data_IF_111704431891
#
_entry.id   IF_111704431891
#
_cell.length_a   1.000
_cell.length_b   1.000
_cell.length_c   1.000
_cell.angle_alpha   90.00
_cell.angle_beta   90.00
_cell.angle_gamma   90.00
#
_symmetry.space_group_name_H-M   'P 1'
#
loop_
_entity.id
_entity.type
_entity.pdbx_description
1 polymer ?
#
# COMPACT_ATOMS: atom_id res chain seq x y z
N UNK A 1 -26.31 -21.20 -56.17
CA UNK A 1 -25.34 -20.52 -56.17
C UNK A 1 -24.49 -20.96 -54.50
N UNK A 2 -23.28 -21.67 -54.78
CA UNK A 2 -22.48 -22.43 -53.49
C UNK A 2 -21.86 -20.87 -53.50
N UNK A 3 -22.00 -20.08 -51.89
CA UNK A 3 -20.99 -19.38 -51.45
C UNK A 3 -20.14 -19.99 -51.35
N UNK A 4 -18.94 -19.48 -52.25
CA UNK A 4 -17.63 -19.75 -51.35
C UNK A 4 -17.03 -19.08 -50.39
N UNK A 5 -16.96 -20.08 -49.70
CA UNK A 5 -16.18 -19.55 -48.16
C UNK A 5 -14.39 -18.95 -48.22
N UNK A 6 -14.83 -17.58 -48.39
CA UNK A 6 -13.27 -16.98 -47.96
C UNK A 6 -12.91 -16.83 -47.07
N UNK A 7 -11.83 -18.08 -46.83
CA UNK A 7 -11.00 -17.83 -45.90
C UNK A 7 -10.39 -16.71 -45.36
N UNK A 8 -9.47 -16.79 -44.37
CA UNK A 8 -9.12 -15.90 -43.53
C UNK A 8 -7.46 -16.30 -44.20
N UNK A 9 -7.10 -15.12 -44.97
CA UNK A 9 -5.36 -15.16 -45.21
C UNK A 9 -4.45 -15.18 -44.25
N UNK A 10 -3.08 -16.32 -44.45
CA UNK A 10 -2.43 -15.88 -43.05
C UNK A 10 -1.43 -14.86 -43.13
N UNK A 11 -1.59 -13.60 -44.19
CA UNK A 11 -0.88 -12.59 -44.08
C UNK A 11 -1.92 -11.64 -42.74
N UNK A 12 -3.40 -11.88 -42.84
CA UNK A 12 -3.85 -11.26 -41.91
C UNK A 12 -4.02 -11.43 -40.58
N UNK A 13 -3.23 -13.16 -40.65
CA UNK A 13 -3.26 -13.56 -38.93
C UNK A 13 -1.70 -13.32 -38.84
N UNK A 14 -0.90 -13.02 -39.37
CA UNK A 14 0.51 -12.68 -39.02
C UNK A 14 0.31 -10.91 -38.73
N UNK A 15 -0.65 -10.06 -39.23
CA UNK A 15 -0.54 -8.84 -38.92
C UNK A 15 -0.96 -8.87 -37.39
N UNK A 16 -2.20 -9.92 -37.56
CA UNK A 16 -2.79 -9.59 -36.11
C UNK A 16 -2.09 -10.07 -34.86
N UNK A 17 -1.26 -11.31 -35.02
CA UNK A 17 -0.23 -11.05 -34.43
C UNK A 17 0.76 -10.61 -33.76
N UNK A 18 1.11 -9.34 -34.83
CA UNK A 18 2.24 -8.45 -34.56
C UNK A 18 1.80 -7.17 -33.57
N UNK A 19 0.66 -6.98 -34.11
CA UNK A 19 -0.30 -5.72 -33.48
C UNK A 19 -0.09 -6.28 -32.08
N UNK A 20 -1.00 -7.26 -31.95
CA UNK A 20 -0.91 -8.10 -30.51
C UNK A 20 0.20 -8.22 -29.45
N UNK A 21 1.22 -8.51 -30.42
CA UNK A 21 2.56 -8.26 -29.62
C UNK A 21 3.22 -6.88 -29.00
N UNK A 22 3.07 -6.09 -30.07
CA UNK A 22 3.29 -4.59 -29.60
C UNK A 22 2.33 -3.98 -28.39
N UNK A 23 0.96 -4.39 -28.31
CA UNK A 23 0.16 -3.61 -27.22
C UNK A 23 0.65 -4.74 -26.19
N UNK A 24 0.65 -5.96 -26.08
CA UNK A 24 1.27 -6.97 -25.29
C UNK A 24 2.30 -6.32 -24.34
N UNK A 25 3.44 -6.34 -25.18
CA UNK A 25 4.47 -5.42 -24.14
C UNK A 25 4.40 -4.24 -23.49
N UNK A 26 3.75 -3.43 -23.97
CA UNK A 26 3.29 -2.28 -23.40
C UNK A 26 2.50 -2.50 -21.96
N UNK A 27 1.17 -3.31 -22.08
CA UNK A 27 -0.01 -3.58 -21.53
C UNK A 27 0.60 -4.83 -20.50
N UNK A 28 1.45 -5.81 -20.40
CA UNK A 28 1.90 -6.54 -19.36
C UNK A 28 2.14 -6.32 -18.64
N UNK A 29 3.28 -4.96 -18.19
CA UNK A 29 3.78 -4.54 -17.24
C UNK A 29 3.39 -3.44 -16.42
N UNK A 30 2.37 -2.59 -17.47
CA UNK A 30 1.52 -1.85 -16.73
C UNK A 30 0.26 -2.38 -15.84
N UNK A 31 -0.32 -3.48 -15.98
CA UNK A 31 -1.89 -4.39 -15.82
C UNK A 31 -0.72 -5.34 -14.27
N UNK A 32 0.70 -5.71 -14.47
CA UNK A 32 1.64 -6.00 -13.12
C UNK A 32 1.97 -4.97 -12.19
N UNK A 33 1.96 -3.59 -12.59
CA UNK A 33 1.97 -2.67 -11.26
C UNK A 33 0.71 -2.10 -11.28
N UNK A 34 -0.20 -2.02 -12.04
CA UNK A 34 -1.45 -2.29 -11.11
C UNK A 34 -2.04 -2.88 -10.44
N UNK A 35 -1.79 -4.36 -10.97
CA UNK A 35 -2.25 -5.62 -10.05
C UNK A 35 -1.39 -5.44 -8.51
N UNK A 36 -0.17 -4.61 -8.53
CA UNK A 36 0.55 -4.78 -7.26
C UNK A 36 0.39 -3.25 -6.23
N UNK A 37 -0.05 -2.11 -7.19
CA UNK A 37 -0.65 -1.11 -6.31
C UNK A 37 -2.03 -1.77 -5.90
N UNK A 38 -2.88 -2.09 -6.30
CA UNK A 38 -3.97 -3.13 -5.42
C UNK A 38 -4.26 -4.01 -4.82
N UNK A 39 -3.07 -4.51 -4.67
CA UNK A 39 -2.92 -5.46 -3.47
C UNK A 39 -1.96 -4.66 -2.65
N UNK A 40 -1.32 -3.79 -2.62
CA UNK A 40 -0.61 -2.99 -1.66
C UNK A 40 -1.00 -2.25 -1.06
N UNK A 41 -2.95 -1.92 -1.54
CA UNK A 41 -3.93 -0.82 -1.17
C UNK A 41 -4.38 -1.59 0.10
N UNK A 42 -4.14 -2.80 0.67
CA UNK A 42 -4.23 -3.17 1.57
C UNK A 42 -3.46 -3.41 3.06
N UNK A 43 -2.39 -3.41 2.39
CA UNK A 43 -1.05 -2.78 3.50
C UNK A 43 -1.47 -1.49 3.92
N UNK A 44 -1.62 -0.26 2.93
CA UNK A 44 -1.87 0.74 3.67
C UNK A 44 -3.61 1.43 4.18
N UNK A 45 -4.23 0.35 4.30
CA UNK A 45 -5.61 0.09 4.72
C UNK A 45 -5.54 -0.55 6.30
N UNK A 46 -4.25 -1.56 6.03
CA UNK A 46 -3.59 -2.04 7.48
C UNK A 46 -3.34 -1.08 8.55
N UNK A 47 -2.60 -0.09 8.45
CA UNK A 47 -2.51 1.01 8.88
C UNK A 47 -3.40 1.67 10.05
N UNK A 48 -4.72 1.80 9.45
CA UNK A 48 -6.17 2.19 9.89
C UNK A 48 -6.45 2.08 11.32
N UNK A 49 -6.46 0.74 12.14
CA UNK A 49 -6.72 0.63 13.54
C UNK A 49 -5.16 0.84 14.22
N UNK A 50 -4.55 0.82 13.81
CA UNK A 50 -3.25 1.52 14.96
C UNK A 50 -3.74 3.04 14.70
N UNK A 51 -3.57 3.45 13.32
CA UNK A 51 -3.79 5.25 13.64
C UNK A 51 -4.55 5.18 14.39
N UNK A 52 -6.10 4.95 14.22
CA UNK A 52 -7.33 5.30 14.88
C UNK A 52 -6.65 5.28 16.48
N UNK A 53 -6.17 4.36 16.70
CA UNK A 53 -5.54 3.78 18.58
C UNK A 53 -4.74 5.50 18.67
N UNK A 54 -3.97 5.38 18.32
CA UNK A 54 -3.05 6.80 18.41
C UNK A 54 -3.79 7.56 18.47
N UNK A 55 -4.86 8.09 17.76
CA UNK A 55 -5.81 9.33 17.50
C UNK A 55 -6.34 9.67 18.92
N UNK A 56 -7.15 8.30 19.45
CA UNK A 56 -7.91 8.27 20.78
C UNK A 56 -6.94 8.68 21.84
N UNK A 57 -5.71 7.61 21.45
CA UNK A 57 -4.69 7.92 23.27
C UNK A 57 -4.63 9.35 23.32
N UNK A 58 -4.06 10.02 22.21
CA UNK A 58 -3.82 11.21 21.98
C UNK A 58 -4.54 12.11 22.36
N UNK A 59 -5.61 12.34 22.22
CA UNK A 59 -7.62 12.86 22.52
C UNK A 59 -7.01 12.85 24.14
N UNK A 60 -6.98 11.47 24.80
CA UNK A 60 -6.85 11.49 26.13
C UNK A 60 -6.17 12.02 26.86
N UNK A 61 -4.49 11.87 26.54
CA UNK A 61 -3.50 12.74 26.71
C UNK A 61 -2.94 13.81 26.66
N UNK A 62 -3.02 14.21 25.50
CA UNK A 62 -2.55 15.38 24.68
C UNK A 62 -1.27 15.51 24.67
N UNK A 63 -0.36 14.09 24.40
CA UNK A 63 1.09 13.73 24.07
C UNK A 63 1.20 12.31 23.49
N UNK A 64 1.69 12.33 22.70
CA UNK A 64 2.15 10.93 21.66
C UNK A 64 3.16 9.66 22.47
N UNK A 65 3.65 10.40 23.51
CA UNK A 65 5.28 9.41 23.88
C UNK A 65 4.25 8.35 24.21
N UNK A 66 3.46 7.99 24.90
CA UNK A 66 2.98 6.74 25.66
C UNK A 66 2.10 6.37 24.52
N UNK A 67 1.37 6.75 23.42
CA UNK A 67 0.40 6.16 22.66
C UNK A 67 1.07 5.08 21.58
N UNK A 68 1.54 3.99 22.53
CA UNK A 68 2.40 2.96 22.39
C UNK A 68 2.10 1.58 21.97
N UNK A 69 2.25 0.38 21.21
CA UNK A 69 1.69 -0.39 21.34
C UNK A 69 0.80 -1.71 22.30
N UNK A 70 -0.05 -1.79 22.71
CA UNK A 70 -0.95 -2.57 23.83
C UNK A 70 -0.70 -1.52 24.80
N UNK A 71 -0.87 -0.46 24.60
CA UNK A 71 -0.54 0.81 26.08
C UNK A 71 -1.91 2.31 25.68
N UNK A 72 -2.43 2.26 26.68
CA UNK A 72 -3.22 3.39 26.70
C UNK A 72 -4.55 3.37 25.82
N UNK A 73 -5.04 2.01 25.31
CA UNK A 73 -5.84 1.79 23.95
C UNK A 73 -5.56 1.97 22.83
N UNK A 74 -3.90 1.61 22.54
CA UNK A 74 -3.34 1.82 21.18
C UNK A 74 -3.26 -0.22 20.73
N UNK A 75 -3.89 -0.16 19.76
CA UNK A 75 -3.81 -1.81 19.70
C UNK A 75 -2.45 -2.22 19.90
N UNK A 76 -1.95 -3.52 20.23
CA UNK A 76 -0.83 -4.08 19.63
C UNK A 76 -0.51 -4.20 18.45
N UNK A 77 0.46 -4.59 18.27
CA UNK A 77 1.15 -5.05 16.35
C UNK A 77 0.33 -6.12 15.51
N UNK A 78 0.00 -5.52 14.38
CA UNK A 78 -1.10 -6.27 13.44
C UNK A 78 0.44 -7.92 13.05
N UNK A 79 -0.21 -8.93 13.07
CA UNK A 79 -0.09 -9.89 12.56
C UNK A 79 0.39 -9.84 10.94
N UNK A 80 0.82 -11.11 10.68
CA UNK A 80 0.36 -11.66 9.39
C UNK A 80 -0.90 -11.77 8.93
N UNK A 81 -1.96 -10.76 7.84
CA UNK A 81 -2.75 -11.63 6.88
C UNK A 81 -3.05 -11.10 5.46
N UNK A 82 -3.74 -11.33 4.66
CA UNK A 82 -3.78 -11.43 3.63
C UNK A 82 -2.45 -10.92 2.84
N UNK A 83 -2.15 -9.72 2.46
CA UNK A 83 -1.15 -9.11 1.90
C UNK A 83 0.03 -8.43 2.74
N UNK A 84 -0.52 -8.39 4.14
CA UNK A 84 -0.01 -8.27 5.75
C UNK A 84 1.46 -9.17 5.69
N UNK A 85 2.50 -8.63 6.20
CA UNK A 85 3.27 -9.30 7.00
C UNK A 85 3.20 -8.56 8.81
N UNK A 86 3.32 -7.40 8.80
CA UNK A 86 3.41 -6.91 9.72
C UNK A 86 2.86 -5.25 9.81
N UNK A 87 1.87 -5.28 10.90
CA UNK A 87 2.40 -3.05 11.18
C UNK A 87 2.60 -3.28 12.92
N UNK A 88 3.38 -2.39 12.72
CA UNK A 88 4.16 -1.92 14.18
C UNK A 88 4.05 -0.67 14.61
N UNK A 89 4.23 0.00 15.48
CA UNK A 89 4.28 1.25 15.80
C UNK A 89 5.42 1.59 16.55
N UNK A 90 6.65 2.26 15.46
CA UNK A 90 8.48 1.98 15.70
C UNK A 90 8.75 2.70 16.76
N UNK A 91 8.27 4.10 16.50
CA UNK A 91 8.75 5.20 17.56
C UNK A 91 7.60 6.03 17.83
N UNK A 92 6.88 6.85 18.89
CA UNK A 92 6.44 7.77 19.27
C UNK A 92 7.44 8.77 20.24
N UNK A 93 6.93 10.01 19.94
CA UNK A 93 7.91 11.42 20.70
C UNK A 93 6.43 11.72 21.49
N UNK A 94 7.06 13.05 21.79
CA UNK A 94 5.65 13.74 22.46
C UNK A 94 4.90 14.53 21.06
N UNK A 95 5.57 14.74 19.94
CA UNK A 95 4.60 15.30 19.13
C UNK A 95 4.86 14.59 17.65
N UNK A 96 5.50 13.11 17.50
CA UNK A 96 5.21 12.16 16.50
C UNK A 96 4.91 10.95 16.94
N UNK A 97 3.96 10.36 15.47
CA UNK A 97 4.25 8.77 15.91
C UNK A 97 4.37 8.13 14.36
N UNK A 98 4.96 6.94 14.60
CA UNK A 98 5.38 6.80 13.45
C UNK A 98 4.95 4.91 13.62
N UNK A 99 3.86 4.85 12.37
CA UNK A 99 3.36 3.25 12.29
C UNK A 99 4.40 2.99 10.96
N UNK A 100 4.73 1.55 11.14
CA UNK A 100 4.70 1.01 9.87
C UNK A 100 4.32 0.23 9.33
N UNK A 101 4.02 -0.53 8.17
CA UNK A 101 3.14 -1.50 7.77
C UNK A 101 4.42 -2.16 7.05
N UNK A 102 4.58 -3.50 6.73
CA UNK A 102 5.63 -4.56 5.63
C UNK A 102 4.26 -5.72 5.33
N UNK A 103 4.62 -5.20 3.69
CA UNK A 103 3.78 -6.06 3.04
C UNK A 103 4.31 -7.45 2.89
N UNK A 104 3.46 -8.47 2.98
CA UNK A 104 3.95 -9.69 2.55
C UNK A 104 4.60 -9.88 1.57
N UNK A 105 5.42 -11.28 1.80
CA UNK A 105 6.19 -11.60 0.55
C UNK A 105 5.38 -12.57 -0.37
N UNK A 106 4.37 -12.06 -0.84
CA UNK A 106 3.44 -12.95 -1.84
C UNK A 106 2.83 -12.32 -2.62
N UNK A 107 2.00 -12.71 -3.62
CA UNK A 107 1.36 -12.05 -4.66
C UNK A 107 2.09 -10.92 -5.64
N UNK A 108 3.49 -11.32 -5.61
CA UNK A 108 4.19 -10.05 -6.31
C UNK A 108 4.57 -9.22 -5.31
N UNK A 109 4.18 -9.19 -4.32
CA UNK A 109 4.90 -8.25 -3.07
C UNK A 109 6.23 -9.23 -2.35
N UNK A 110 7.00 -8.14 -2.32
CA UNK A 110 8.35 -8.31 -1.64
C UNK A 110 8.65 -7.90 -0.34
N UNK A 111 7.92 -7.41 0.52
CA UNK A 111 8.43 -6.88 1.69
C UNK A 111 8.31 -5.29 1.66
N UNK A 112 7.77 -4.78 0.51
CA UNK A 112 7.57 -3.06 0.59
C UNK A 112 6.98 -2.93 1.83
N UNK A 113 7.40 -1.76 2.07
CA UNK A 113 7.00 -0.99 3.44
C UNK A 113 6.28 0.37 3.12
N UNK A 114 5.47 0.77 3.88
CA UNK A 114 4.63 1.77 3.94
C UNK A 114 4.86 2.41 5.55
N UNK A 115 5.13 3.88 5.41
CA UNK A 115 5.34 4.04 6.59
C UNK A 115 4.26 5.49 6.98
N UNK A 116 3.42 5.61 7.93
CA UNK A 116 2.66 6.39 8.33
C UNK A 116 3.17 7.88 9.58
N UNK A 117 3.63 8.80 8.93
CA UNK A 117 4.06 9.50 10.09
C UNK A 117 2.69 10.35 10.60
N UNK A 118 2.58 10.34 11.67
CA UNK A 118 1.57 11.38 12.84
C UNK A 118 2.36 12.65 13.09
N UNK A 119 1.98 13.71 13.27
CA UNK A 119 2.87 14.81 14.29
C UNK A 119 1.84 16.23 14.48
N UNK A 120 1.33 16.41 15.69
CA UNK A 120 1.24 17.62 16.11
C UNK A 120 2.09 18.48 17.01
N UNK A 121 1.30 19.87 17.14
CA UNK A 121 2.28 20.93 17.59
C UNK A 121 1.67 21.07 19.19
N UNK A 122 0.93 20.26 19.35
CA UNK A 122 0.77 20.52 21.12
C UNK A 122 -0.71 19.94 21.01
N UNK A 123 -1.49 20.04 22.38
CA UNK A 123 -2.48 19.26 22.90
C UNK A 123 -3.36 20.20 22.28
N UNK A 124 -4.65 19.23 22.04
CA UNK A 124 -5.30 19.97 21.58
C UNK A 124 -5.57 20.13 20.17
N UNK A 125 -4.47 20.61 19.28
CA UNK A 125 -4.24 20.12 18.09
C UNK A 125 -4.24 19.20 17.32
N UNK A 126 -5.11 18.53 16.28
CA UNK A 126 -5.17 17.37 15.34
C UNK A 126 -4.28 16.67 15.01
N UNK A 127 -3.68 15.66 14.93
CA UNK A 127 -2.71 14.92 14.61
C UNK A 127 -2.52 15.14 13.36
N UNK A 128 -1.66 15.77 12.52
CA UNK A 128 -1.32 15.89 10.66
C UNK A 128 -0.85 14.31 10.47
N UNK A 129 -1.49 13.53 9.66
CA UNK A 129 -1.02 12.50 8.93
C UNK A 129 -0.41 12.84 7.90
N UNK A 130 0.94 11.99 7.69
CA UNK A 130 1.18 12.46 6.19
C UNK A 130 2.46 10.89 5.72
N UNK A 131 2.28 10.11 4.68
CA UNK A 131 2.65 9.41 3.81
C UNK A 131 4.25 9.78 3.35
N UNK A 132 4.36 11.39 3.26
CA UNK A 132 5.53 11.93 2.73
C UNK A 132 7.11 12.09 2.69
N UNK A 133 6.95 12.31 4.60
CA UNK A 133 8.46 12.80 5.41
C UNK A 133 9.32 11.36 5.53
N UNK A 134 8.92 10.34 5.44
CA UNK A 134 9.34 8.95 5.68
C UNK A 134 8.27 8.03 4.65
N UNK A 135 8.55 7.66 3.68
CA UNK A 135 7.00 6.64 3.15
C UNK A 135 7.32 5.31 3.25
N UNK A 136 8.75 4.96 3.64
CA UNK A 136 9.01 3.51 3.33
C UNK A 136 9.56 3.22 2.15
N UNK A 137 9.54 1.75 1.53
CA UNK A 137 10.14 1.79 0.27
C UNK A 137 8.80 1.75 -0.86
N UNK A 138 7.38 2.23 -0.38
CA UNK A 138 6.77 2.12 -1.29
C UNK A 138 6.42 3.12 -2.28
N UNK A 139 6.89 4.09 -2.02
CA UNK A 139 7.27 5.46 -3.00
C UNK A 139 8.04 5.18 -4.18
N UNK A 140 9.19 4.74 -3.52
CA UNK A 140 10.37 4.36 -4.64
C UNK A 140 10.15 3.37 -5.73
N UNK A 141 9.01 2.29 -5.33
CA UNK A 141 8.21 1.06 -6.05
C UNK A 141 7.47 1.72 -6.84
N UNK A 142 6.73 2.77 -6.71
CA UNK A 142 5.70 3.24 -7.19
C UNK A 142 4.53 2.91 -6.61
N UNK A 143 4.56 1.92 -5.59
CA UNK A 143 3.25 1.04 -4.93
C UNK A 143 2.50 2.71 -4.39
N UNK A 144 2.44 3.35 -3.89
CA UNK A 144 2.17 5.10 -2.87
C UNK A 144 2.94 5.94 -3.41
#
# INVERSE_FOLDING_TARGET
>A
MQQAQKGFTLIELMIVVAIIGILAAVAVPAYQTYTLKARFSEVVAGAAPLKLGIELCFQDLGVLTNCTANNNGVPGAIGATGNILSGVIQANTATQAEILMTAATANGLTGQTYILRGTTTGPGVPIQWSKTANPGTCVAQGLC
#
